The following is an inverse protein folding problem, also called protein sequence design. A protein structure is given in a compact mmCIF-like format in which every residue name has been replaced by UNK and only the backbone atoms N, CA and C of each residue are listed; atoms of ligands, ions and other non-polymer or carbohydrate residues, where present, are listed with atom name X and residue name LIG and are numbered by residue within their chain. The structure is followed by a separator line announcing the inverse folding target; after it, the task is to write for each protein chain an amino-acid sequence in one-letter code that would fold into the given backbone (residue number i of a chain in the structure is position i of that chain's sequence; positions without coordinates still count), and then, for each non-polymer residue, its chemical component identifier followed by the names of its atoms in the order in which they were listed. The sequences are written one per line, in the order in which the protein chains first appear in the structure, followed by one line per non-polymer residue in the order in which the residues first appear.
data_IF_911147604669
#
_entry.id   IF_911147604669
#
_cell.length_a   1.000
_cell.length_b   1.000
_cell.length_c   1.000
_cell.angle_alpha   90.00
_cell.angle_beta   90.00
_cell.angle_gamma   90.00
#
_symmetry.space_group_name_H-M   'P 1'
#
loop_
_entity.id
_entity.type
_entity.pdbx_description
1 polymer ?
#
# COMPACT_ATOMS: atom_id res chain seq x y z
N UNK A 1 28.69 5.59 -1.02
CA UNK A 1 28.83 6.90 0.35
C UNK A 1 27.52 6.67 1.08
N UNK A 2 26.97 6.22 2.15
CA UNK A 2 25.93 6.51 2.97
C UNK A 2 25.12 6.77 3.23
N UNK A 3 25.46 8.27 3.30
CA UNK A 3 24.74 9.48 3.57
C UNK A 3 25.00 10.50 2.34
N UNK A 4 25.72 10.40 2.15
CA UNK A 4 26.11 11.51 1.02
C UNK A 4 26.90 12.62 1.24
N UNK A 5 26.21 13.45 0.60
CA UNK A 5 26.57 15.20 1.69
C UNK A 5 25.99 15.57 2.73
N UNK A 6 25.07 14.80 3.12
CA UNK A 6 24.32 15.32 4.18
C UNK A 6 24.62 14.78 5.46
N UNK A 7 25.61 15.79 6.34
CA UNK A 7 26.72 15.10 7.13
C UNK A 7 25.50 14.99 8.48
N UNK A 8 25.05 16.15 8.44
CA UNK A 8 24.21 16.03 9.70
C UNK A 8 22.63 15.47 10.05
N UNK A 9 22.80 14.32 8.63
CA UNK A 9 21.39 13.39 8.18
C UNK A 9 20.29 14.10 8.90
N UNK A 10 20.13 15.40 8.33
CA UNK A 10 18.65 16.04 8.35
C UNK A 10 17.68 16.19 7.09
N UNK A 11 18.15 15.15 5.66
CA UNK A 11 17.49 15.25 4.57
C UNK A 11 17.70 16.38 3.64
N UNK A 12 17.91 17.17 4.43
CA UNK A 12 17.78 18.50 3.52
C UNK A 12 19.54 19.11 3.42
N UNK A 13 19.20 20.10 2.26
CA UNK A 13 20.52 20.76 1.99
C UNK A 13 20.60 21.98 2.55
N UNK A 14 21.76 21.80 3.90
CA UNK A 14 22.44 23.05 4.74
C UNK A 14 23.33 23.86 4.44
N UNK A 15 23.44 25.28 4.62
CA UNK A 15 24.45 25.91 4.17
C UNK A 15 25.81 26.01 4.41
N UNK A 16 26.19 24.89 5.49
CA UNK A 16 27.67 24.36 5.42
C UNK A 16 27.68 22.99 4.85
N UNK A 17 26.38 22.59 4.29
CA UNK A 17 26.69 21.19 3.48
C UNK A 17 27.00 21.72 1.89
N UNK A 18 26.15 22.42 1.44
CA UNK A 18 26.33 23.08 0.02
C UNK A 18 27.68 23.50 -0.09
N UNK A 19 28.83 24.05 0.92
CA UNK A 19 30.08 24.01 0.33
C UNK A 19 30.82 22.52 -0.26
N UNK A 20 31.06 22.69 -1.73
CA UNK A 20 31.28 21.69 -2.25
C UNK A 20 33.55 21.24 -1.94
N UNK A 21 33.43 21.28 -0.59
CA UNK A 21 34.62 21.20 -0.24
C UNK A 21 35.26 20.43 0.51
N UNK A 22 34.27 20.08 1.22
CA UNK A 22 34.85 18.66 2.65
C UNK A 22 34.80 17.13 1.97
N UNK A 23 33.80 17.41 0.47
CA UNK A 23 33.67 15.51 0.20
C UNK A 23 33.67 15.39 -1.33
N UNK A 24 35.00 15.36 -1.68
CA UNK A 24 35.10 14.92 -3.22
C UNK A 24 34.25 14.31 -4.29
N UNK A 25 33.35 14.40 -4.72
CA UNK A 25 32.44 13.65 -5.40
C UNK A 25 31.23 13.11 -4.49
N UNK A 26 30.85 13.59 -3.49
CA UNK A 26 29.40 13.63 -3.10
C UNK A 26 28.35 14.51 -3.67
N UNK A 27 28.73 15.66 -4.20
CA UNK A 27 27.71 16.25 -4.75
C UNK A 27 28.25 16.45 -6.53
N UNK A 28 27.41 16.07 -7.19
CA UNK A 28 27.11 16.06 -9.32
C UNK A 28 27.27 17.35 -9.83
N UNK A 29 27.01 18.46 -8.91
CA UNK A 29 26.40 20.12 -8.94
C UNK A 29 25.21 20.24 -9.79
N UNK A 30 24.77 19.38 -9.61
CA UNK A 30 23.23 19.56 -10.35
C UNK A 30 22.29 20.19 -9.62
N UNK A 31 22.46 20.92 -8.23
CA UNK A 31 21.41 21.63 -7.79
C UNK A 31 20.98 21.30 -6.75
N UNK A 32 21.16 19.69 -6.65
CA UNK A 32 20.05 18.94 -5.46
C UNK A 32 21.45 17.98 -4.76
N UNK A 33 20.95 17.59 -3.43
CA UNK A 33 21.73 17.05 -2.38
C UNK A 33 22.26 16.02 -3.18
N UNK A 34 23.11 15.08 -2.92
CA UNK A 34 23.31 14.05 -2.83
C UNK A 34 23.28 13.67 -1.54
N UNK A 35 21.97 12.70 -1.25
CA UNK A 35 21.93 12.27 0.07
C UNK A 35 22.44 10.29 -0.20
N UNK A 36 23.27 10.12 -0.90
CA UNK A 36 23.75 8.83 -0.50
C UNK A 36 22.57 7.45 -1.10
N UNK A 37 22.82 6.33 -0.44
CA UNK A 37 22.02 5.18 -0.77
C UNK A 37 20.78 5.26 0.54
N UNK A 38 20.78 5.59 1.76
CA UNK A 38 20.29 5.98 3.18
C UNK A 38 19.01 6.20 3.29
N UNK A 39 18.41 7.45 2.09
CA UNK A 39 17.20 7.17 1.96
C UNK A 39 16.40 6.87 0.88
N UNK A 40 16.81 5.90 0.11
CA UNK A 40 16.65 4.98 -0.55
C UNK A 40 16.70 3.46 -0.51
N UNK A 41 17.35 2.98 0.79
CA UNK A 41 17.43 1.73 0.71
C UNK A 41 16.95 1.53 2.62
N UNK A 42 16.23 0.58 2.73
CA UNK A 42 16.10 -0.20 3.98
C UNK A 42 16.15 -1.53 4.43
N UNK A 43 16.28 -1.75 5.63
CA UNK A 43 16.51 -3.00 5.84
C UNK A 43 15.31 -3.56 7.13
N UNK A 44 14.32 -2.28 7.12
CA UNK A 44 12.88 -2.15 7.72
C UNK A 44 11.98 -2.37 6.75
N UNK A 45 11.49 -3.35 6.68
CA UNK A 45 10.24 -3.03 6.23
C UNK A 45 8.98 -4.03 6.60
N UNK A 46 7.52 -4.16 7.02
CA UNK A 46 7.27 -4.80 7.45
C UNK A 46 5.53 -4.44 7.17
N UNK A 47 4.09 -5.39 6.64
CA UNK A 47 3.22 -4.62 6.59
C UNK A 47 2.27 -6.11 7.15
N UNK A 48 1.09 -5.67 8.20
CA UNK A 48 0.53 -6.51 8.45
C UNK A 48 -0.71 -6.77 8.19
N UNK A 49 -1.44 -7.47 8.16
CA UNK A 49 -2.40 -8.27 7.56
C UNK A 49 -3.89 -8.20 8.18
N UNK A 50 -4.12 -6.29 8.53
CA UNK A 50 -5.09 -6.04 9.69
C UNK A 50 -5.79 -5.01 8.82
N UNK A 51 -6.98 -4.96 9.03
CA UNK A 51 -7.65 -3.59 8.57
C UNK A 51 -7.54 -2.74 9.78
N UNK A 52 -7.44 -1.29 8.93
CA UNK A 52 -7.01 -0.23 9.45
C UNK A 52 -8.25 0.78 10.30
N UNK A 53 -9.44 -0.04 10.26
CA UNK A 53 -10.80 0.23 11.15
C UNK A 53 -10.70 0.25 12.62
N UNK A 54 -10.35 -0.79 13.04
CA UNK A 54 -10.08 -2.01 14.01
C UNK A 54 -8.87 -2.87 14.41
N UNK A 55 -7.91 -2.74 13.67
CA UNK A 55 -6.84 -3.63 13.88
C UNK A 55 -7.35 -5.40 14.09
N UNK A 56 -8.54 -5.86 13.15
CA UNK A 56 -8.90 -7.13 12.91
C UNK A 56 -7.93 -7.55 12.24
N UNK A 57 -7.85 -9.20 11.48
CA UNK A 57 -7.48 -9.62 10.55
C UNK A 57 -8.13 -9.67 9.58
N UNK A 58 -7.73 -9.26 8.51
CA UNK A 58 -8.26 -9.14 7.59
C UNK A 58 -8.78 -10.61 7.00
N UNK A 59 -10.00 -10.55 6.71
CA UNK A 59 -10.71 -11.63 5.68
C UNK A 59 -9.76 -12.71 4.53
N UNK A 60 -9.34 -13.53 5.07
CA UNK A 60 -8.58 -14.35 3.55
C UNK A 60 -9.49 -15.32 2.63
N UNK A 61 -9.36 -14.07 1.42
CA UNK A 61 -10.44 -14.92 0.10
C UNK A 61 -9.59 -16.16 0.04
N UNK A 62 -8.73 -16.50 0.41
CA UNK A 62 -8.44 -17.90 -0.09
C UNK A 62 -8.44 -19.12 1.06
N UNK A 63 -9.19 -18.69 2.23
CA UNK A 63 -9.65 -19.91 3.49
C UNK A 63 -10.08 -21.15 3.08
N UNK A 64 -10.32 -22.08 4.00
CA UNK A 64 -10.58 -23.16 3.11
C UNK A 64 -12.19 -23.14 3.67
N UNK A 65 -12.63 -22.48 4.56
CA UNK A 65 -14.04 -22.88 5.08
C UNK A 65 -14.73 -21.88 4.08
N UNK A 66 -15.87 -21.88 3.58
CA UNK A 66 -16.41 -21.08 2.70
C UNK A 66 -17.42 -20.98 3.56
N UNK A 67 -18.19 -21.43 4.58
CA UNK A 67 -19.45 -21.17 5.08
C UNK A 67 -18.89 -19.91 6.19
N UNK A 68 -17.86 -19.65 7.04
CA UNK A 68 -17.04 -18.53 7.29
C UNK A 68 -16.73 -17.57 6.77
N UNK A 69 -16.37 -18.05 5.65
CA UNK A 69 -15.68 -16.96 4.37
C UNK A 69 -17.18 -16.11 4.04
N UNK A 70 -18.16 -16.97 3.60
CA UNK A 70 -19.53 -16.22 3.35
C UNK A 70 -20.12 -15.78 4.46
N UNK A 71 -19.83 -15.66 5.67
CA UNK A 71 -20.60 -15.04 6.87
C UNK A 71 -19.94 -13.57 7.39
N UNK A 72 -18.43 -14.23 6.86
CA UNK A 72 -17.37 -12.62 7.00
C UNK A 72 -17.54 -11.76 6.45
N UNK A 73 -17.45 -12.13 4.69
CA UNK A 73 -17.54 -10.95 3.53
C UNK A 73 -18.87 -10.59 3.71
N UNK A 74 -20.09 -11.38 3.93
CA UNK A 74 -21.21 -10.38 4.08
C UNK A 74 -21.34 -9.34 5.59
N UNK A 75 -20.19 -9.04 6.01
CA UNK A 75 -19.95 -7.94 7.33
C UNK A 75 -19.90 -7.18 6.26
N UNK A 76 -18.82 -6.79 5.47
CA UNK A 76 -18.00 -5.62 4.47
C UNK A 76 -18.49 -5.38 2.77
N UNK A 77 -19.07 -6.73 2.31
CA UNK A 77 -19.53 -6.70 1.10
C UNK A 77 -21.03 -6.58 0.89
N UNK A 78 -21.56 -6.40 -0.18
CA UNK A 78 -22.87 -7.06 -0.58
C UNK A 78 -22.88 -8.56 -0.61
N UNK A 79 -24.13 -9.11 0.01
CA UNK A 79 -25.02 -10.68 -0.55
C UNK A 79 -24.21 -10.73 -1.93
N UNK A 80 -24.51 -10.36 -2.93
CA UNK A 80 -23.82 -10.49 -4.52
C UNK A 80 -22.67 -10.70 -4.77
N UNK A 81 -22.01 -9.45 -4.13
CA UNK A 81 -20.09 -9.71 -3.69
C UNK A 81 -19.64 -10.90 -3.34
N UNK A 82 -20.12 -11.11 -2.18
CA UNK A 82 -19.97 -12.38 -1.35
C UNK A 82 -20.70 -14.08 -1.82
N UNK A 83 -21.51 -13.92 -2.54
CA UNK A 83 -21.74 -15.04 -2.99
C UNK A 83 -20.64 -15.32 -4.52
N UNK A 84 -20.52 -14.09 -4.79
CA UNK A 84 -19.44 -14.53 -5.98
C UNK A 84 -18.28 -14.64 -5.76
N UNK A 85 -17.65 -14.53 -4.46
CA UNK A 85 -16.32 -14.59 -4.15
C UNK A 85 -16.68 -16.21 -3.80
N UNK A 86 -17.90 -16.79 -3.12
CA UNK A 86 -17.74 -18.23 -3.00
C UNK A 86 -17.87 -19.01 -3.74
N UNK A 87 -18.49 -18.17 -4.93
CA UNK A 87 -18.93 -19.17 -6.45
C UNK A 87 -17.38 -19.55 -7.11
N UNK A 88 -16.53 -18.63 -6.90
CA UNK A 88 -15.15 -18.42 -8.02
C UNK A 88 -14.32 -19.45 -7.30
N UNK A 89 -14.65 -19.57 -5.50
CA UNK A 89 -14.10 -20.68 -5.03
C UNK A 89 -14.04 -21.99 -5.22
N UNK A 90 -15.34 -21.89 -5.20
CA UNK A 90 -16.13 -23.52 -5.38
C UNK A 90 -16.10 -24.02 -7.29
N UNK A 91 -15.92 -23.34 -7.90
CA UNK A 91 -16.20 -23.22 -9.25
C UNK A 91 -14.86 -22.61 -10.04
N UNK A 92 -14.57 -22.02 -9.76
CA UNK A 92 -13.27 -21.29 -10.93
C UNK A 92 -13.72 -20.36 -11.55
N UNK A 93 -12.65 -19.32 -12.18
CA UNK A 93 -13.12 -18.39 -13.51
C UNK A 93 -13.35 -19.52 -14.51
N UNK A 94 -14.48 -19.22 -15.25
CA UNK A 94 -14.85 -19.02 -16.28
C UNK A 94 -14.35 -17.85 -17.50
N UNK A 95 -13.85 -18.42 -18.57
CA UNK A 95 -13.54 -18.19 -20.06
C UNK A 95 -14.85 -18.43 -20.89
N UNK A 96 -15.50 -16.81 -20.86
CA UNK A 96 -16.54 -17.01 -21.82
C UNK A 96 -16.26 -17.26 -23.67
N UNK A 97 -16.84 -18.19 -24.30
CA UNK A 97 -16.85 -18.41 -25.24
C UNK A 97 -17.68 -17.44 -26.33
N UNK A 98 -17.62 -17.20 -27.78
CA UNK A 98 -18.10 -15.60 -28.34
C UNK A 98 -19.48 -16.19 -28.48
N UNK A 99 -20.00 -17.53 -28.21
CA UNK A 99 -21.70 -18.04 -27.99
C UNK A 99 -22.09 -17.73 -27.06
N UNK A 100 -21.46 -17.91 -26.10
CA UNK A 100 -21.98 -17.65 -24.05
C UNK A 100 -22.62 -16.31 -23.94
N UNK A 101 -23.20 -16.14 -23.02
CA UNK A 101 -23.46 -15.36 -22.46
C UNK A 101 -23.99 -15.52 -20.46
N UNK A 102 -24.19 -14.07 -20.38
CA UNK A 102 -23.91 -14.25 -18.84
C UNK A 102 -25.21 -14.30 -18.48
N UNK A 103 -25.67 -14.56 -17.37
CA UNK A 103 -27.74 -14.58 -16.81
C UNK A 103 -27.35 -13.33 -15.80
N UNK A 104 -26.14 -12.59 -15.81
CA UNK A 104 -25.99 -11.46 -14.51
C UNK A 104 -24.87 -11.91 -13.56
N UNK A 105 -25.03 -10.75 -13.10
CA UNK A 105 -24.24 -10.92 -11.34
C UNK A 105 -24.66 -11.87 -10.12
N UNK A 106 -26.10 -11.83 -10.31
CA UNK A 106 -26.70 -12.27 -9.13
C UNK A 106 -26.81 -13.98 -8.78
N UNK A 107 -26.45 -14.33 -7.85
CA UNK A 107 -26.19 -15.64 -7.92
C UNK A 107 -26.89 -16.23 -6.72
N UNK A 108 -28.18 -17.17 -6.79
CA UNK A 108 -28.64 -17.75 -5.51
C UNK A 108 -28.55 -18.39 -4.39
N UNK A 109 -28.47 -18.00 -3.43
CA UNK A 109 -27.97 -18.73 -2.34
C UNK A 109 -27.36 -20.32 -2.72
N UNK A 110 -29.31 -21.04 -2.81
CA UNK A 110 -29.14 -22.22 -3.27
C UNK A 110 -28.44 -22.74 -4.15
N UNK A 111 -27.84 -22.21 -4.94
CA UNK A 111 -26.93 -22.47 -5.90
C UNK A 111 -25.67 -22.71 -5.73
N UNK A 112 -25.49 -22.34 -4.42
CA UNK A 112 -24.07 -22.69 -3.57
C UNK A 112 -23.95 -23.75 -2.25
N UNK A 113 -23.08 -24.29 -2.59
CA UNK A 113 -22.55 -25.63 -1.78
C UNK A 113 -21.22 -25.12 -0.50
N UNK A 114 -21.77 -24.25 0.33
CA UNK A 114 -20.46 -24.26 1.27
C UNK A 114 -20.13 -24.93 1.86
N UNK A 115 -20.47 -26.10 2.06
CA UNK A 115 -19.98 -27.43 2.61
C UNK A 115 -18.92 -27.89 2.22
N UNK A 116 -18.50 -27.62 1.00
CA UNK A 116 -17.72 -28.01 -0.41
C UNK A 116 -16.32 -27.25 0.74
N UNK A 117 -14.89 -28.20 1.71
CA UNK A 117 -14.27 -27.36 1.90
C UNK A 117 -13.11 -27.69 0.57
N UNK A 118 -12.19 -27.07 0.50
CA UNK A 118 -10.03 -27.09 0.24
C UNK A 118 -10.59 -27.30 -1.39
N UNK A 119 -11.28 -26.26 -1.85
CA UNK A 119 -11.19 -25.94 -3.37
C UNK A 119 -10.28 -25.44 -4.05
N UNK A 120 -9.88 -26.30 -5.24
CA UNK A 120 -8.26 -25.91 -5.55
C UNK A 120 -8.37 -24.41 -6.15
N UNK A 121 -9.64 -23.31 -6.47
CA UNK A 121 -9.94 -22.35 -7.16
C UNK A 121 -9.29 -21.38 -5.98
N UNK A 122 -7.99 -20.84 -6.18
CA UNK A 122 -7.62 -19.63 -5.35
C UNK A 122 -7.50 -18.50 -6.26
N UNK A 123 -7.61 -17.02 -5.76
CA UNK A 123 -7.53 -15.92 -5.95
C UNK A 123 -5.54 -15.82 -6.05
N UNK A 124 -5.23 -15.41 -7.17
CA UNK A 124 -3.57 -14.85 -7.43
C UNK A 124 -3.75 -13.35 -6.43
N UNK A 125 -4.61 -12.63 -6.41
CA UNK A 125 -4.70 -11.04 -6.10
C UNK A 125 -6.26 -11.12 -6.18
N UNK A 126 -6.78 -9.90 -5.53
CA UNK A 126 -7.88 -9.13 -5.34
C UNK A 126 -8.39 -8.60 -6.67
N UNK A 127 -7.41 -8.23 -7.75
CA UNK A 127 -8.06 -8.17 -8.88
C UNK A 127 -8.85 -9.03 -9.83
N UNK A 128 -8.20 -10.26 -9.13
CA UNK A 128 -9.29 -11.15 -10.14
C UNK A 128 -10.61 -11.44 -10.13
N UNK A 129 -11.25 -10.74 -9.09
CA UNK A 129 -12.60 -10.68 -9.19
C UNK A 129 -13.52 -9.45 -9.92
N UNK A 130 -12.61 -8.52 -10.66
CA UNK A 130 -13.26 -7.71 -11.31
C UNK A 130 -13.42 -8.04 -12.90
N UNK A 131 -14.69 -7.63 -12.91
CA UNK A 131 -14.82 -7.68 -14.73
C UNK A 131 -13.41 -7.84 -15.89
N UNK A 132 -13.05 -8.88 -16.83
CA UNK A 132 -14.31 -9.44 -17.50
C UNK A 132 -14.75 -10.94 -16.97
N UNK A 133 -14.17 -11.10 -15.63
CA UNK A 133 -13.91 -11.82 -14.78
C UNK A 133 -15.58 -13.21 -14.46
N UNK A 134 -15.98 -14.29 -14.82
CA UNK A 134 -16.97 -14.87 -14.61
C UNK A 134 -17.09 -16.02 -14.11
N UNK A 135 -17.72 -17.16 -14.09
CA UNK A 135 -17.96 -17.86 -12.83
C UNK A 135 -19.32 -18.72 -13.59
N UNK A 136 -19.06 -20.34 -13.79
CA UNK A 136 -19.87 -20.96 -14.46
C UNK A 136 -20.09 -22.04 -13.31
N UNK A 137 -21.80 -21.46 -12.45
CA UNK A 137 -21.93 -22.31 -11.36
C UNK A 137 -23.30 -23.42 -12.25
N UNK A 138 -22.99 -24.58 -11.62
CA UNK A 138 -23.82 -26.17 -11.83
C UNK A 138 -24.51 -26.84 -10.81
N UNK A 139 -25.60 -26.23 -11.45
CA UNK A 139 -26.93 -26.98 -9.93
C UNK A 139 -27.25 -27.87 -10.78
N UNK A 140 -26.95 -29.43 -9.93
CA UNK A 140 -27.66 -30.73 -10.73
C UNK A 140 -27.05 -30.83 -12.22
N UNK A 141 -27.86 -30.88 -13.22
CA UNK A 141 -27.44 -30.75 -14.60
C UNK A 141 -27.14 -29.32 -15.37
N UNK A 142 -27.80 -28.65 -14.44
CA UNK A 142 -27.83 -27.22 -15.07
C UNK A 142 -26.08 -26.22 -14.86
N UNK A 143 -26.09 -25.58 -16.01
CA UNK A 143 -24.76 -24.60 -16.03
C UNK A 143 -25.39 -23.30 -16.11
N UNK A 144 -24.92 -22.47 -15.58
CA UNK A 144 -25.27 -21.08 -15.54
C UNK A 144 -23.58 -20.40 -15.48
N UNK A 145 -23.59 -19.22 -16.58
CA UNK A 145 -22.75 -18.41 -16.16
C UNK A 145 -23.38 -17.12 -15.53
N UNK A 146 -22.66 -16.40 -14.51
CA UNK A 146 -22.59 -15.42 -14.18
C UNK A 146 -21.45 -14.53 -14.20
N UNK A 147 -21.49 -12.99 -14.39
CA UNK A 147 -20.48 -12.08 -14.58
C UNK A 147 -20.03 -11.81 -13.12
N UNK A 148 -19.37 -11.16 -12.95
CA UNK A 148 -18.79 -10.30 -11.70
C UNK A 148 -19.28 -9.14 -10.97
N UNK A 149 -20.01 -8.83 -10.24
CA UNK A 149 -20.58 -7.86 -9.71
C UNK A 149 -19.37 -6.58 -9.39
N UNK A 150 -18.13 -7.08 -9.40
CA UNK A 150 -16.94 -6.29 -9.27
C UNK A 150 -16.59 -5.49 -10.51
N UNK A 151 -17.66 -4.29 -10.89
CA UNK A 151 -17.21 -3.66 -12.42
C UNK A 151 -16.34 -3.10 -12.65
N UNK A 152 -15.44 -2.89 -14.07
CA UNK A 152 -14.75 -2.42 -13.89
C UNK A 152 -14.51 -0.43 -14.27
N UNK A 153 -16.07 0.12 -13.37
CA UNK A 153 -15.97 1.48 -13.82
C UNK A 153 -15.09 1.94 -12.93
N UNK A 154 -14.96 2.99 -12.95
CA UNK A 154 -13.92 3.98 -12.29
C UNK A 154 -14.83 4.18 -11.13
N UNK A 155 -16.02 4.92 -11.06
CA UNK A 155 -16.98 5.31 -10.33
C UNK A 155 -17.59 4.35 -8.90
N UNK A 156 -17.21 2.68 -9.66
CA UNK A 156 -17.66 1.65 -9.10
C UNK A 156 -16.45 1.29 -8.04
N UNK A 157 -15.45 1.22 -9.29
CA UNK A 157 -13.89 0.67 -8.34
C UNK A 157 -13.79 1.97 -7.10
N UNK A 158 -14.17 2.80 -6.80
CA UNK A 158 -13.88 4.14 -6.04
C UNK A 158 -14.68 3.30 -4.73
N UNK A 159 -15.74 2.91 -4.79
CA UNK A 159 -16.25 2.71 -3.80
C UNK A 159 -16.43 1.27 -2.93
N UNK A 160 -15.71 0.27 -3.90
CA UNK A 160 -15.55 -1.25 -3.67
C UNK A 160 -13.87 -1.69 -3.34
N UNK A 161 -13.49 -1.09 -4.04
CA UNK A 161 -11.39 -1.72 -3.64
C UNK A 161 -11.07 -0.76 -2.17
N UNK A 162 -11.55 0.43 -2.11
CA UNK A 162 -11.45 0.76 -0.56
C UNK A 162 -11.57 -0.41 0.10
N UNK A 163 -13.10 -0.79 0.22
CA UNK A 163 -13.45 -2.18 1.14
C UNK A 163 -12.65 -3.21 0.77
N UNK A 164 -12.41 -3.84 -0.31
CA UNK A 164 -11.71 -4.98 -0.32
C UNK A 164 -10.15 -4.91 -0.06
N UNK A 165 -9.68 -3.76 -0.33
CA UNK A 165 -8.42 -3.73 0.25
C UNK A 165 -8.42 -3.35 1.59
N UNK A 166 -9.14 -2.61 2.40
CA UNK A 166 -9.07 -3.08 3.87
C UNK A 166 -9.36 -4.43 4.32
N UNK A 167 -10.19 -4.89 4.16
CA UNK A 167 -11.16 -5.89 4.84
C UNK A 167 -10.94 -7.28 4.33
N UNK A 168 -9.90 -7.28 3.21
CA UNK A 168 -9.90 -8.56 2.60
C UNK A 168 -8.10 -9.14 2.26
N UNK A 169 -7.75 -10.46 2.18
CA UNK A 169 -6.43 -10.57 2.11
C UNK A 169 -6.29 -12.08 1.01
N UNK A 170 -5.41 -11.93 0.10
CA UNK A 170 -4.96 -13.47 -0.96
C UNK A 170 -4.36 -13.56 -0.32
N UNK A 171 -3.28 -13.24 0.86
CA UNK A 171 -1.68 -13.90 0.97
C UNK A 171 -1.70 -13.34 3.19
N UNK A 172 -1.54 -14.22 3.57
CA UNK A 172 -1.38 -13.91 5.15
C UNK A 172 -0.45 -12.86 5.10
N UNK A 173 0.93 -12.48 4.33
CA UNK A 173 1.63 -11.58 4.30
C UNK A 173 2.36 -10.54 3.42
N UNK A 174 2.56 -9.80 3.19
CA UNK A 174 3.70 -8.39 1.98
C UNK A 174 5.02 -8.62 2.84
N UNK A 175 5.91 -8.07 2.26
CA UNK A 175 7.32 -7.91 2.30
C UNK A 175 7.92 -6.90 1.17
N UNK A 176 8.39 -5.64 1.96
CA UNK A 176 9.11 -5.09 1.23
C UNK A 176 8.36 -3.91 -0.39
N UNK A 177 6.99 -4.04 -0.22
CA UNK A 177 6.34 -3.16 -0.71
C UNK A 177 6.49 -1.75 -0.64
N UNK A 178 6.54 -1.32 -1.84
CA UNK A 178 7.20 0.27 -1.94
C UNK A 178 5.97 1.53 -1.44
N UNK A 179 6.18 2.21 -0.72
CA UNK A 179 5.06 3.32 -0.39
C UNK A 179 4.87 4.65 -1.89
N UNK A 180 3.87 4.29 -2.46
CA UNK A 180 4.04 5.12 -3.65
C UNK A 180 3.85 6.69 -3.36
N UNK A 181 2.96 6.83 -2.09
CA UNK A 181 2.48 8.29 -1.27
C UNK A 181 3.90 9.24 -0.65
N UNK A 182 5.24 8.32 -0.36
CA UNK A 182 6.18 8.55 -0.19
C UNK A 182 7.34 8.41 -0.88
N UNK A 183 7.19 7.31 -1.56
CA UNK A 183 8.96 7.00 -2.35
C UNK A 183 9.05 8.34 -2.89
N UNK A 184 10.40 8.73 -3.30
CA UNK A 184 10.97 9.35 -4.03
C UNK A 184 11.32 9.40 -5.36
N UNK A 185 10.89 9.98 -6.23
CA UNK A 185 11.04 9.63 -8.23
C UNK A 185 12.19 8.49 -8.34
N UNK A 186 13.25 8.84 -7.93
CA UNK A 186 14.56 7.69 -8.06
C UNK A 186 14.02 5.68 -7.60
N UNK A 187 13.13 5.70 -6.40
CA UNK A 187 12.93 4.75 -5.75
C UNK A 187 11.80 4.24 -6.50
N UNK A 188 10.64 5.15 -7.10
CA UNK A 188 9.33 4.90 -7.95
C UNK A 188 9.70 4.00 -9.52
N UNK A 189 10.78 5.10 -9.88
CA UNK A 189 11.47 4.20 -11.25
C UNK A 189 11.97 3.14 -11.56
N UNK A 190 12.29 2.96 -9.81
CA UNK A 190 12.96 0.84 -9.85
C UNK A 190 12.07 -0.14 -9.80
N UNK A 191 10.50 0.20 -9.58
CA UNK A 191 9.64 -0.69 -9.66
C UNK A 191 9.28 -1.06 -11.28
N UNK A 192 9.22 -2.44 -11.52
CA UNK A 192 9.28 -2.99 -12.49
C UNK A 192 7.32 -2.85 -13.48
N UNK A 193 7.54 -1.91 -14.48
CA UNK A 193 6.38 -1.80 -15.14
C UNK A 193 6.28 -0.35 -14.87
N UNK A 194 6.93 0.47 -13.96
CA UNK A 194 6.65 1.64 -13.76
C UNK A 194 7.23 2.44 -14.63
N UNK A 195 6.50 3.21 -15.73
CA UNK A 195 7.43 3.99 -16.99
C UNK A 195 7.52 5.79 -15.95
N UNK A 196 8.40 6.37 -16.72
CA UNK A 196 8.14 7.95 -16.43
C UNK A 196 7.17 8.63 -16.15
N UNK A 197 5.77 8.66 -17.56
CA UNK A 197 4.78 9.31 -17.25
C UNK A 197 3.80 8.99 -16.32
N UNK A 198 4.06 7.39 -15.79
CA UNK A 198 3.26 6.74 -14.51
C UNK A 198 3.81 7.54 -13.35
N UNK A 199 5.11 7.61 -13.18
CA UNK A 199 5.59 8.34 -11.47
C UNK A 199 5.66 9.86 -12.05
N UNK A 200 5.56 10.38 -13.05
CA UNK A 200 5.51 12.16 -13.23
C UNK A 200 4.54 11.91 -12.33
N UNK A 201 2.73 11.22 -12.96
CA UNK A 201 1.51 11.30 -12.54
C UNK A 201 1.73 10.93 -10.95
N UNK A 202 2.09 9.84 -10.69
CA UNK A 202 2.02 9.98 -9.13
C UNK A 202 2.44 11.07 -8.56
N UNK A 203 3.54 11.23 -8.85
CA UNK A 203 4.26 12.55 -8.04
C UNK A 203 3.24 13.71 -8.14
N UNK A 204 2.68 13.79 -9.31
CA UNK A 204 1.69 15.18 -9.73
C UNK A 204 0.73 15.00 -8.56
N UNK A 205 -0.42 13.97 -8.12
CA UNK A 205 -1.78 13.93 -7.70
C UNK A 205 -1.53 13.53 -6.40
N UNK A 206 -0.37 12.64 -6.07
CA UNK A 206 -0.30 12.52 -4.57
C UNK A 206 0.19 13.53 -3.50
N UNK A 207 -0.56 13.37 -2.14
CA UNK A 207 -0.81 14.28 -1.27
C UNK A 207 0.19 13.68 -0.05
N UNK A 208 1.42 14.00 0.21
CA UNK A 208 2.32 14.03 1.20
C UNK A 208 1.51 14.16 2.91
N UNK A 209 0.77 14.84 2.72
CA UNK A 209 -0.40 15.32 3.99
C UNK A 209 -0.92 13.90 4.13
N UNK A 210 -1.12 13.20 4.88
CA UNK A 210 -2.18 12.41 5.28
C UNK A 210 -3.10 12.53 5.70
N UNK A 211 -3.23 13.76 6.81
CA UNK A 211 -4.11 14.83 7.14
C UNK A 211 -4.97 15.29 6.06
N UNK A 212 -4.31 15.41 5.09
CA UNK A 212 -5.72 16.29 4.30
C UNK A 212 -6.63 15.43 3.11
N UNK A 213 -5.93 14.01 3.03
CA UNK A 213 -6.53 12.70 2.35
C UNK A 213 -8.03 12.81 3.04
N UNK A 214 -9.08 13.91 1.89
CA UNK A 214 -10.37 13.72 2.36
C UNK A 214 -10.67 12.53 1.56
N UNK A 215 -10.19 11.77 0.30
CA UNK A 215 -10.35 11.04 0.09
C UNK A 215 -10.04 9.44 0.41
N UNK A 216 -10.41 8.67 1.02
CA UNK A 216 -9.66 7.21 1.59
C UNK A 216 -9.28 6.06 0.91
N UNK A 217 -9.42 6.88 -0.60
CA UNK A 217 -9.05 6.02 -1.48
C UNK A 217 -7.59 5.88 -1.82
N UNK A 218 -7.07 7.19 -1.92
CA UNK A 218 -5.46 7.17 -1.47
C UNK A 218 -4.77 6.23 -0.41
N UNK A 219 -5.49 5.72 0.44
CA UNK A 219 -5.14 4.99 1.67
C UNK A 219 -4.21 3.68 1.04
N UNK A 220 -5.18 3.15 -0.10
CA UNK A 220 -4.78 1.92 -1.22
C UNK A 220 -3.98 2.74 -2.37
N UNK A 221 -3.13 1.63 -2.47
CA UNK A 221 -2.37 1.87 -4.00
C UNK A 221 -3.11 1.55 -5.42
N UNK A 222 -4.60 0.91 -4.80
CA UNK A 222 -5.65 0.81 -6.15
C UNK A 222 -5.93 2.48 -6.49
N UNK A 223 -5.71 3.16 -5.91
CA UNK A 223 -6.06 4.82 -6.20
C UNK A 223 -5.57 5.22 -7.82
N UNK A 224 -3.93 4.45 -8.34
CA UNK A 224 -3.88 4.35 -9.69
C UNK A 224 -4.38 3.82 -10.46
N UNK A 225 -5.37 2.76 -10.23
CA UNK A 225 -6.33 2.28 -11.22
C UNK A 225 -7.99 3.06 -10.83
N UNK A 226 -7.95 3.75 -10.37
CA UNK A 226 -9.05 4.18 -10.28
C UNK A 226 -9.56 6.24 -10.52
N UNK A 227 -8.20 6.09 -10.79
CA UNK A 227 -7.57 7.82 -11.12
C UNK A 227 -6.77 7.18 -12.76
N UNK A 228 -7.52 6.08 -13.27
CA UNK A 228 -7.04 5.91 -14.45
C UNK A 228 -5.35 6.07 -14.97
N UNK A 229 -4.66 6.45 -14.03
CA UNK A 229 -2.90 6.49 -14.18
C UNK A 229 -2.68 5.31 -14.58
N UNK A 230 -3.05 3.97 -14.12
CA UNK A 230 -2.59 2.70 -15.03
C UNK A 230 -3.67 2.01 -15.69
N UNK A 231 -3.92 0.74 -16.39
CA UNK A 231 -4.62 -0.07 -16.96
C UNK A 231 -4.81 -1.18 -15.40
N UNK A 232 -6.04 -1.91 -15.55
CA UNK A 232 -6.06 -3.12 -14.62
C UNK A 232 -4.73 -4.13 -14.63
N UNK A 233 -4.36 -4.48 -15.87
CA UNK A 233 -3.27 -4.82 -16.20
C UNK A 233 -2.04 -4.79 -15.40
N UNK A 234 -2.13 -3.66 -15.73
CA UNK A 234 -0.53 -2.70 -14.90
C UNK A 234 -0.96 -3.09 -13.31
N UNK A 235 -2.36 -2.98 -13.07
CA UNK A 235 -1.92 -2.64 -11.54
C UNK A 235 -1.79 -4.15 -11.11
N UNK A 236 -2.39 -5.38 -11.62
CA UNK A 236 -2.35 -6.45 -11.32
C UNK A 236 -0.33 -6.88 -11.15
N UNK A 237 -0.07 -6.59 -12.31
CA UNK A 237 1.24 -6.32 -12.12
C UNK A 237 2.35 -6.07 -11.12
N UNK A 238 1.62 -4.60 -10.87
CA UNK A 238 1.97 -3.71 -9.81
C UNK A 238 2.15 -3.99 -8.16
N UNK A 239 0.70 -5.05 -8.05
CA UNK A 239 0.43 -5.14 -6.77
C UNK A 239 0.94 -5.93 -5.85
N UNK A 240 2.47 -6.38 -5.83
CA UNK A 240 3.19 -7.39 -5.34
C UNK A 240 4.19 -6.12 -5.06
N UNK A 241 4.54 -5.00 -5.93
CA UNK A 241 5.71 -4.61 -5.46
C UNK A 241 5.26 -3.20 -4.78
N UNK A 242 4.12 -2.61 -4.97
CA UNK A 242 3.57 -1.10 -4.29
C UNK A 242 2.19 -1.18 -2.96
N UNK A 243 2.14 -0.37 -2.45
CA UNK A 243 1.84 -0.26 -1.31
C UNK A 243 1.85 1.42 -0.93
N UNK A 244 0.44 1.35 0.01
CA UNK A 244 0.23 3.15 0.34
C UNK A 244 0.40 3.12 1.91
N UNK A 245 0.50 2.26 2.77
CA UNK A 245 1.03 2.11 4.16
C UNK A 245 2.33 1.40 4.23
N UNK A 246 2.82 1.30 5.46
CA UNK A 246 3.52 0.26 6.50
C UNK A 246 3.73 0.54 7.77
N UNK A 247 3.71 -0.71 8.41
CA UNK A 247 3.78 -0.67 9.98
C UNK A 247 5.48 -0.09 10.30
N UNK A 248 6.49 0.29 9.69
CA UNK A 248 7.60 0.29 10.13
C UNK A 248 7.99 1.61 9.92
N UNK A 249 8.30 2.77 11.03
CA UNK A 249 8.41 3.87 10.79
C UNK A 249 10.10 4.05 11.22
N UNK A 250 10.66 5.02 10.77
CA UNK A 250 11.98 5.89 11.04
C UNK A 250 11.63 7.35 11.38
N UNK A 251 12.10 7.40 12.94
CA UNK A 251 11.90 9.02 13.32
C UNK A 251 13.25 9.52 14.18
N UNK A 252 13.36 10.75 13.65
CA UNK A 252 14.23 11.59 14.66
C UNK A 252 13.28 12.15 15.73
N UNK A 253 13.64 12.11 17.10
CA UNK A 253 12.99 12.73 18.15
C UNK A 253 14.31 13.67 18.60
N UNK A 254 14.22 15.11 18.90
CA UNK A 254 15.20 16.03 19.07
C UNK A 254 14.49 16.64 20.45
N UNK A 255 15.65 16.88 21.35
CA UNK A 255 15.27 17.87 23.02
C UNK A 255 16.32 18.45 22.64
N UNK A 256 15.87 20.14 22.98
CA UNK A 256 16.31 21.03 23.02
C UNK A 256 15.73 22.01 23.75
N UNK A 257 17.20 23.38 24.21
CA UNK A 257 16.18 24.73 24.43
C UNK A 257 16.53 25.78 23.89
N UNK A 258 15.21 26.36 23.99
CA UNK A 258 14.83 27.27 23.15
C UNK A 258 16.08 28.60 22.93
N UNK A 259 16.92 28.80 24.07
CA UNK A 259 17.98 29.69 23.40
C UNK A 259 18.88 29.05 22.73
N UNK A 260 18.86 28.15 22.26
CA UNK A 260 19.81 27.60 21.14
C UNK A 260 21.17 26.71 21.94
N UNK A 261 20.43 26.27 22.94
CA UNK A 261 22.12 25.36 23.84
C UNK A 261 22.36 23.98 23.41
N UNK A 262 22.49 22.85 23.84
CA UNK A 262 22.77 21.96 23.72
C UNK A 262 21.24 20.83 23.52
N UNK A 263 21.72 20.80 22.48
CA UNK A 263 21.00 19.56 22.00
C UNK A 263 20.85 18.13 22.20
N UNK A 264 19.94 17.23 22.48
CA UNK A 264 19.88 15.52 22.12
C UNK A 264 19.00 15.15 21.11
N UNK A 265 19.74 14.45 20.17
CA UNK A 265 18.87 13.95 18.95
C UNK A 265 19.22 12.03 18.97
N UNK A 266 17.87 11.55 18.69
CA UNK A 266 18.06 10.26 18.39
C UNK A 266 17.46 9.97 17.53
N UNK A 267 18.07 8.62 16.68
CA UNK A 267 17.13 7.97 15.60
C UNK A 267 16.41 6.69 16.28
N UNK A 268 15.25 6.52 15.97
CA UNK A 268 14.77 5.37 16.00
C UNK A 268 13.86 4.18 14.79
N UNK A 269 13.79 3.41 14.78
CA UNK A 269 13.44 2.70 13.87
C UNK A 269 11.81 1.21 14.99
N UNK A 270 10.78 1.97 14.61
CA UNK A 270 9.44 1.32 15.46
C UNK A 270 8.68 0.53 14.20
N UNK A 271 8.73 -0.70 14.99
CA UNK A 271 7.88 -1.79 14.27
C UNK A 271 6.43 -1.46 15.11
N UNK A 272 5.44 -0.83 14.39
CA UNK A 272 4.04 -0.57 15.19
C UNK A 272 3.19 -1.68 14.85
N UNK A 273 3.52 -2.43 14.05
CA UNK A 273 2.30 -3.88 13.59
C UNK A 273 1.92 -4.57 15.02
N UNK A 274 2.48 -3.82 16.61
CA UNK A 274 1.90 -4.94 17.24
C UNK A 274 1.84 -3.37 18.59
N UNK A 275 1.12 -4.06 19.28
CA UNK A 275 0.80 -2.73 20.45
C UNK A 275 1.48 -3.64 21.85
N UNK A 276 2.40 -3.00 22.73
CA UNK A 276 3.21 -1.68 22.52
C UNK A 276 3.86 -1.82 21.00
N UNK A 277 4.32 -0.87 20.00
CA UNK A 277 5.32 -0.59 18.90
C UNK A 277 6.53 -0.92 19.72
N UNK A 278 6.96 -1.91 18.67
CA UNK A 278 8.91 -2.46 19.34
C UNK A 278 9.45 -1.67 18.60
N UNK A 279 10.65 -1.27 19.50
CA UNK A 279 11.71 -0.40 18.78
C UNK A 279 12.81 -1.86 18.55
N UNK A 280 12.64 -1.43 17.14
CA UNK A 280 13.45 -2.41 16.20
C UNK A 280 15.61 -1.75 15.76
N UNK A 281 15.58 -0.43 16.10
CA UNK A 281 16.91 -0.30 15.99
C UNK A 281 16.96 1.59 16.60
N UNK A 282 17.68 1.48 17.30
CA UNK A 282 17.73 3.19 18.02
C UNK A 282 19.11 3.12 18.18
N UNK A 283 19.81 4.55 18.01
CA UNK A 283 20.83 5.57 18.52
C UNK A 283 21.13 6.56 18.57
N UNK A 284 21.85 7.22 19.42
CA UNK A 284 22.17 8.34 19.82
C UNK A 284 22.97 9.20 18.74
N UNK A 285 22.61 10.23 18.36
CA UNK A 285 23.03 10.99 16.95
C UNK A 285 23.35 12.28 17.06
N UNK A 286 23.67 12.66 18.43
CA UNK A 286 23.79 14.16 19.47
C UNK A 286 24.57 14.98 18.93
N UNK A 287 25.62 14.07 18.41
CA UNK A 287 27.05 14.44 17.70
C UNK A 287 26.91 15.39 16.61
N UNK A 288 25.62 14.50 16.41
CA UNK A 288 25.96 15.63 14.40
C UNK A 288 25.05 17.19 15.28
N UNK A 289 25.01 17.58 16.53
CA UNK A 289 24.10 18.62 16.67
C UNK A 289 22.35 18.34 16.51
N UNK A 290 21.88 19.80 16.27
CA UNK A 290 20.68 20.02 16.41
C UNK A 290 19.75 18.94 14.82
N UNK A 291 20.52 19.65 13.70
CA UNK A 291 20.11 19.16 12.51
C UNK A 291 19.22 19.81 11.80
N UNK A 292 18.56 21.05 12.53
CA UNK A 292 17.42 21.58 12.39
C UNK A 292 17.23 23.01 13.16
N UNK A 293 17.21 24.63 12.18
CA UNK A 293 17.09 25.42 13.31
C UNK A 293 15.82 25.92 14.24
N UNK A 294 16.32 26.23 14.92
CA UNK A 294 15.40 26.67 15.74
C UNK A 294 13.71 27.08 15.44
N UNK A 295 13.19 27.50 14.46
CA UNK A 295 11.84 28.18 13.24
C UNK A 295 11.62 27.07 13.00
N UNK A 296 12.48 26.12 12.40
CA UNK A 296 11.82 24.52 11.73
C UNK A 296 11.41 23.90 13.15
N UNK A 297 11.77 23.98 14.02
CA UNK A 297 11.41 23.26 15.18
C UNK A 297 9.98 23.52 16.32
N UNK A 298 9.80 25.02 15.36
CA UNK A 298 8.50 25.27 16.10
C UNK A 298 8.72 25.96 17.35
N UNK A 299 9.72 26.49 17.84
CA UNK A 299 10.60 27.54 18.64
C UNK A 299 9.89 28.45 18.29
N UNK A 300 8.85 29.21 19.19
CA UNK A 300 8.13 30.52 19.25
C UNK A 300 9.48 31.39 20.13
N UNK A 301 10.25 31.98 19.41
CA UNK A 301 11.14 33.02 20.27
C UNK A 301 10.01 34.30 21.07
N UNK A 302 10.43 33.82 22.41
CA UNK A 302 9.56 34.68 23.32
C UNK A 302 9.93 35.90 22.98
N UNK A 303 9.53 36.91 22.48
CA UNK A 303 10.18 38.52 22.63
C UNK A 303 9.58 38.85 23.81
#
# INVERSE_FOLDING_TARGET
MLFGGDLNRNGRIDTDENSNVTIPNADNSDGSMNLGWAPYLTLYSKETNTTASDGSTKIDLNGSDLQTLSTDLQKVLSAEQAAFICAYRIYGPHTLTPVEKTSGSSIPASALDLTKTGTGNKFNSVFDLIEPTTVQVTVGTTKTIYASPFTKTAGDMKTYLPILMDSTSVKSSYVGRININLAPKAVLMCIPGMTSDIVEEIIARRTMDNSKISDKSMNYATWLLTEEIVTLKQMQALEKYVTCGGDVYRVQAIGYFDDGGVAARIEVVLDASTQPATVLFWRDISHLGRGFTLDELGSQATQ
#
